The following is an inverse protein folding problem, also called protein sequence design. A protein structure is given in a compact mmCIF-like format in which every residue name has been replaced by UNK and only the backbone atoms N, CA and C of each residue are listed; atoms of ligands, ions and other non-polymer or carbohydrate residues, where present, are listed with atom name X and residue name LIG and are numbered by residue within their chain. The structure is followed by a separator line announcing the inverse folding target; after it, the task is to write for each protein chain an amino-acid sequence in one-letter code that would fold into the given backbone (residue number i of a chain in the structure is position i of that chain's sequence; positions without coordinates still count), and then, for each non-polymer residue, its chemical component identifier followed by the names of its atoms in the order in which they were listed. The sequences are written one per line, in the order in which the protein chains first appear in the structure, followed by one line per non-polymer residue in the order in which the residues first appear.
data_IF_445681953648
#
_entry.id   IF_445681953648
#
_cell.length_a   1.000
_cell.length_b   1.000
_cell.length_c   1.000
_cell.angle_alpha   90.00
_cell.angle_beta   90.00
_cell.angle_gamma   90.00
#
_symmetry.space_group_name_H-M   'P 1'
#
loop_
_entity.id
_entity.type
_entity.pdbx_description
1 polymer ?
#
# COMPACT_ATOMS: atom_id res chain seq x y z
N UNK A 1 -0.59 16.31 7.25
CA UNK A 1 0.87 15.71 6.66
C UNK A 1 1.79 15.33 7.91
N UNK A 2 2.46 14.15 8.09
CA UNK A 2 3.31 14.17 9.02
C UNK A 2 5.03 14.58 8.75
N UNK A 3 5.71 15.21 9.74
CA UNK A 3 6.92 15.34 9.65
C UNK A 3 7.71 14.40 8.77
N UNK A 4 7.63 13.46 8.41
CA UNK A 4 8.25 11.97 7.97
C UNK A 4 8.53 12.25 6.00
N UNK A 5 7.68 13.12 6.04
CA UNK A 5 7.48 13.02 4.28
C UNK A 5 7.91 14.67 4.09
N UNK A 6 8.90 14.98 4.77
CA UNK A 6 9.13 16.58 4.82
C UNK A 6 10.56 16.72 3.66
N UNK A 7 11.05 15.64 3.25
CA UNK A 7 12.17 15.32 2.04
C UNK A 7 11.39 15.06 1.18
N UNK A 8 10.11 14.82 0.57
CA UNK A 8 9.85 14.10 -0.82
C UNK A 8 10.10 14.93 -1.71
N UNK A 9 10.69 16.43 -1.82
CA UNK A 9 11.49 16.59 -2.89
C UNK A 9 12.54 15.82 -2.79
N UNK A 10 13.35 15.70 -2.03
CA UNK A 10 15.32 15.06 -2.47
C UNK A 10 14.61 13.34 -2.94
N UNK A 11 13.71 12.83 -2.60
CA UNK A 11 13.27 11.87 -3.15
C UNK A 11 12.64 11.84 -4.84
N UNK A 12 11.59 12.87 -4.86
CA UNK A 12 11.13 12.94 -6.29
C UNK A 12 12.50 13.33 -7.56
N UNK A 13 13.29 13.59 -6.68
CA UNK A 13 14.96 14.12 -7.63
C UNK A 13 15.99 13.57 -8.19
N UNK A 14 15.89 11.92 -6.91
CA UNK A 14 16.56 10.58 -7.59
C UNK A 14 16.00 10.04 -7.84
N UNK A 15 14.73 9.76 -7.92
CA UNK A 15 13.78 8.48 -8.26
C UNK A 15 12.64 8.80 -9.75
N UNK A 16 12.58 10.12 -10.04
CA UNK A 16 11.98 10.58 -10.74
C UNK A 16 10.65 10.31 -10.72
N UNK A 17 10.13 9.68 -9.11
CA UNK A 17 8.40 9.53 -8.73
C UNK A 17 8.20 10.91 -8.25
N UNK A 18 6.75 11.43 -8.68
CA UNK A 18 6.21 12.42 -8.22
C UNK A 18 5.55 11.76 -7.07
N UNK A 19 5.46 13.13 -5.74
CA UNK A 19 4.96 12.94 -4.85
C UNK A 19 3.55 13.49 -4.61
N UNK A 20 2.73 13.29 -4.20
CA UNK A 20 1.36 13.92 -4.14
C UNK A 20 0.90 13.80 -2.50
N UNK A 21 0.52 14.89 -1.72
CA UNK A 21 -0.53 14.96 -1.18
C UNK A 21 -1.90 15.17 -0.64
N UNK A 22 -2.59 14.20 0.30
CA UNK A 22 -3.77 15.05 0.40
C UNK A 22 -4.01 15.83 0.94
N UNK A 23 -5.28 16.85 0.97
CA UNK A 23 -5.59 17.85 1.06
C UNK A 23 -6.32 18.16 2.72
N UNK A 24 -5.72 19.01 3.62
CA UNK A 24 -6.22 18.86 5.24
C UNK A 24 -7.62 18.34 5.30
N UNK A 25 -7.63 17.67 5.97
CA UNK A 25 -9.27 17.51 6.26
C UNK A 25 -10.08 16.48 5.32
N UNK A 26 -9.33 16.59 4.47
CA UNK A 26 -9.73 15.32 3.35
C UNK A 26 -9.30 13.77 4.02
N UNK A 27 -9.83 13.11 5.33
CA UNK A 27 -9.56 12.06 5.54
C UNK A 27 -9.74 10.69 3.87
N UNK A 28 -10.86 11.28 3.46
CA UNK A 28 -11.57 9.94 2.15
C UNK A 28 -10.30 9.49 1.28
N UNK A 29 -9.22 10.81 0.86
CA UNK A 29 -8.44 10.64 -0.30
C UNK A 29 -7.65 9.44 0.11
N UNK A 30 -7.51 9.29 1.55
CA UNK A 30 -6.55 7.87 1.63
C UNK A 30 -7.71 6.86 2.30
N UNK A 31 -8.98 6.88 1.94
CA UNK A 31 -9.61 5.83 2.60
C UNK A 31 -9.16 4.37 2.26
N UNK A 32 -8.10 3.98 1.13
CA UNK A 32 -7.54 2.89 0.56
C UNK A 32 -6.23 2.46 2.01
N UNK A 33 -5.47 3.36 2.19
CA UNK A 33 -4.32 3.03 3.15
C UNK A 33 -5.24 2.63 4.45
N UNK A 34 -6.29 3.98 5.08
CA UNK A 34 -7.05 3.42 6.21
C UNK A 34 -7.69 2.10 6.53
N UNK A 35 -8.36 1.82 4.87
CA UNK A 35 -8.86 0.17 4.98
C UNK A 35 -7.85 -0.47 5.54
N UNK A 36 -6.61 -0.67 4.62
CA UNK A 36 -5.18 -1.34 4.84
C UNK A 36 -4.69 -1.27 6.20
N UNK A 37 -4.54 -0.52 6.40
CA UNK A 37 -4.03 0.13 7.89
C UNK A 37 -5.24 -0.63 8.94
N UNK A 38 -6.45 -0.84 9.34
CA UNK A 38 -7.52 -1.63 9.50
C UNK A 38 -7.26 -3.17 9.71
N UNK A 39 -7.11 -3.55 8.62
CA UNK A 39 -6.45 -5.28 8.25
C UNK A 39 -5.43 -5.60 8.78
N UNK A 40 -4.68 -4.65 8.80
CA UNK A 40 -2.83 -4.73 9.70
C UNK A 40 -3.10 -4.92 10.81
N UNK A 41 -3.82 -4.12 11.76
CA UNK A 41 -4.54 -4.06 13.05
C UNK A 41 -4.71 -5.30 13.65
N UNK A 42 -5.60 -6.33 12.76
CA UNK A 42 -5.96 -7.68 12.57
C UNK A 42 -5.29 -8.36 13.40
N UNK A 43 -3.53 -8.21 13.33
CA UNK A 43 -2.97 -9.23 13.26
C UNK A 43 -1.77 -8.79 14.34
N UNK A 44 -1.62 -7.34 14.73
CA UNK A 44 -1.09 -6.67 15.66
C UNK A 44 -1.69 -6.87 16.98
N UNK A 45 -1.49 -7.42 17.93
CA UNK A 45 -2.14 -7.22 19.32
C UNK A 45 -2.48 -5.66 20.15
N UNK A 46 -3.21 -4.87 20.57
CA UNK A 46 -3.23 -3.58 20.92
C UNK A 46 -2.63 -3.06 21.90
N UNK A 47 -2.11 -4.01 22.05
CA UNK A 47 -0.78 -3.72 23.56
C UNK A 47 0.74 -4.79 23.60
N UNK A 48 0.65 -5.42 22.12
CA UNK A 48 2.17 -5.54 21.65
C UNK A 48 2.97 -5.02 22.12
N UNK A 49 3.79 -5.41 22.90
CA UNK A 49 5.21 -4.97 23.65
C UNK A 49 5.89 -4.62 22.23
N UNK A 50 6.34 -3.23 21.77
CA UNK A 50 6.88 -2.84 20.53
C UNK A 50 8.28 -3.25 20.25
N UNK A 51 8.60 -4.59 21.00
CA UNK A 51 9.86 -5.14 20.84
C UNK A 51 9.55 -6.79 20.13
N UNK A 52 8.90 -7.58 20.09
CA UNK A 52 8.97 -8.87 19.68
C UNK A 52 7.59 -8.59 18.74
N UNK A 53 7.74 -7.85 17.46
CA UNK A 53 7.94 -7.86 16.22
C UNK A 53 8.92 -8.45 15.47
N UNK A 54 9.15 -9.23 14.66
CA UNK A 54 10.13 -9.47 14.18
C UNK A 54 10.08 -9.19 12.31
N UNK A 55 10.93 -8.72 11.85
CA UNK A 55 10.64 -8.43 10.09
C UNK A 55 10.17 -9.85 9.32
N UNK A 56 10.38 -11.06 9.99
CA UNK A 56 9.56 -12.29 9.91
C UNK A 56 8.15 -12.54 10.21
N UNK A 57 7.55 -11.48 11.32
CA UNK A 57 6.18 -11.57 11.45
C UNK A 57 5.69 -10.52 10.27
N UNK A 58 6.49 -9.60 9.92
CA UNK A 58 5.80 -8.36 9.06
C UNK A 58 5.43 -9.28 7.80
N UNK A 59 7.18 -10.06 7.24
CA UNK A 59 6.86 -10.54 5.77
C UNK A 59 5.62 -11.53 6.15
N UNK A 60 5.24 -12.26 7.11
CA UNK A 60 4.27 -13.04 7.02
C UNK A 60 2.94 -12.45 6.71
N UNK A 61 2.60 -11.50 8.18
CA UNK A 61 1.52 -10.53 7.62
C UNK A 61 1.14 -10.46 6.53
N UNK A 62 1.80 -9.52 5.81
CA UNK A 62 2.27 -9.29 4.44
C UNK A 62 1.94 -10.11 3.29
N UNK A 63 2.40 -11.40 3.54
CA UNK A 63 1.92 -12.60 2.51
C UNK A 63 0.88 -12.90 2.64
N UNK A 64 0.29 -12.98 3.92
CA UNK A 64 -1.53 -13.55 4.10
C UNK A 64 -2.25 -12.03 3.29
N UNK A 65 -1.97 -10.88 3.71
CA UNK A 65 -2.92 -9.64 3.14
C UNK A 65 -2.67 -9.81 1.94
N UNK A 66 -1.20 -10.24 0.94
CA UNK A 66 -1.43 -10.36 -0.63
C UNK A 66 -2.13 -11.53 -1.18
N UNK A 67 -2.23 -12.57 -0.13
CA UNK A 67 -2.63 -13.75 -1.06
C UNK A 67 -4.24 -13.68 -0.15
N UNK A 68 -4.49 -12.58 0.52
CA UNK A 68 -6.27 -12.93 0.96
C UNK A 68 -7.08 -12.43 0.00
N UNK A 69 -8.01 -13.39 -0.34
CA UNK A 69 -9.27 -13.11 -1.63
C UNK A 69 -10.01 -11.58 -1.17
N UNK A 70 -10.16 -11.00 -1.89
CA UNK A 70 -10.47 -9.60 -1.94
C UNK A 70 -12.05 -9.41 -2.38
N UNK A 71 -13.23 -9.13 -1.90
CA UNK A 71 -14.55 -8.86 -2.41
C UNK A 71 -14.34 -7.62 -4.11
N UNK A 72 -13.66 -6.66 -3.65
CA UNK A 72 -13.82 -5.43 -4.71
C UNK A 72 -12.71 -6.14 -5.60
N UNK A 73 -12.01 -7.10 -5.64
CA UNK A 73 -11.42 -7.35 -6.71
C UNK A 73 -12.04 -8.95 -7.42
N UNK A 74 -13.57 -8.78 -7.06
CA UNK A 74 -14.18 -10.47 -7.76
C UNK A 74 -13.31 -11.28 -6.72
N UNK A 75 -13.10 -11.57 -6.21
CA UNK A 75 -12.83 -12.51 -4.91
C UNK A 75 -11.33 -13.12 -5.46
N UNK A 76 -10.65 -12.13 -6.53
CA UNK A 76 -9.23 -12.66 -6.91
C UNK A 76 -8.34 -11.84 -5.61
N UNK A 77 -7.21 -12.12 -4.62
CA UNK A 77 -5.70 -11.74 -4.55
C UNK A 77 -5.45 -10.56 -4.97
N UNK A 78 -5.02 -9.29 -3.76
CA UNK A 78 -4.22 -8.72 -4.17
C UNK A 78 -2.96 -8.77 -5.26
N UNK A 79 -2.25 -10.29 -5.00
CA UNK A 79 -0.80 -10.36 -5.59
C UNK A 79 -1.04 -10.90 -7.16
N UNK A 80 -2.52 -11.71 -7.10
CA UNK A 80 -2.65 -11.91 -8.41
C UNK A 80 -3.21 -10.78 -9.84
N UNK A 81 -3.57 -9.95 -8.93
CA UNK A 81 -4.33 -8.67 -9.94
C UNK A 81 -2.59 -8.07 -10.20
N UNK A 82 -2.22 -7.52 -9.23
CA UNK A 82 -0.72 -7.03 -9.49
C UNK A 82 0.28 -7.65 -10.49
N UNK A 83 0.41 -8.97 -9.93
CA UNK A 83 1.19 -9.88 -11.20
C UNK A 83 0.72 -9.61 -12.32
N UNK A 84 -0.95 -9.62 -12.68
CA UNK A 84 -2.07 -9.71 -13.76
C UNK A 84 -1.39 -8.02 -14.86
N UNK A 85 -1.38 -6.97 -13.89
CA UNK A 85 -1.41 -5.49 -14.34
C UNK A 85 0.11 -5.63 -14.29
N UNK A 86 1.38 -6.26 -13.80
CA UNK A 86 2.61 -5.79 -14.19
C UNK A 86 3.13 -6.87 -15.37
N UNK A 87 1.97 -7.75 -15.86
CA UNK A 87 2.60 -8.61 -17.47
C UNK A 87 3.10 -6.88 -18.50
N UNK A 88 3.81 -6.86 -18.94
CA UNK A 88 4.36 -6.42 -20.23
C UNK A 88 3.37 -5.96 -21.26
N UNK A 89 2.19 -7.45 -21.54
CA UNK A 89 1.57 -7.44 -23.01
C UNK A 89 0.53 -6.68 -22.60
N UNK A 90 -0.04 -6.20 -21.00
CA UNK A 90 -0.55 -5.40 -19.93
C UNK A 90 -0.24 -3.54 -20.23
N UNK A 91 0.87 -3.23 -20.34
CA UNK A 91 1.43 -2.01 -20.27
C UNK A 91 1.17 -0.92 -21.76
N UNK A 92 1.00 -1.62 -23.16
CA UNK A 92 0.50 -1.62 -24.00
C UNK A 92 -1.26 -0.97 -24.01
N UNK A 93 -1.53 0.09 -23.53
CA UNK A 93 -2.53 1.40 -23.99
C UNK A 93 -2.89 2.29 -22.57
N UNK A 94 -2.37 3.20 -23.06
CA UNK A 94 -2.64 5.01 -23.32
C UNK A 94 -1.57 5.76 -23.59
N UNK A 95 -1.43 5.74 -24.37
CA UNK A 95 -1.08 7.35 -25.64
C UNK A 95 -2.23 7.52 -26.05
N UNK A 96 -2.53 8.34 -25.44
CA UNK A 96 -3.43 9.76 -25.69
C UNK A 96 -2.52 10.75 -26.28
N UNK A 97 -2.70 10.73 -27.67
CA UNK A 97 -2.59 11.84 -28.53
C UNK A 97 -2.71 13.34 -27.90
#
# INVERSE_FOLDING_TARGET
NGKEFSYHDLITLDTGISIYFCYPYHSWERGTNENTNGLLRQYFPKKAVHGKITSSDIKLIEDKLNHRPRKRLNYLTPYEVFVKKMNPENFQVQVLI
#
